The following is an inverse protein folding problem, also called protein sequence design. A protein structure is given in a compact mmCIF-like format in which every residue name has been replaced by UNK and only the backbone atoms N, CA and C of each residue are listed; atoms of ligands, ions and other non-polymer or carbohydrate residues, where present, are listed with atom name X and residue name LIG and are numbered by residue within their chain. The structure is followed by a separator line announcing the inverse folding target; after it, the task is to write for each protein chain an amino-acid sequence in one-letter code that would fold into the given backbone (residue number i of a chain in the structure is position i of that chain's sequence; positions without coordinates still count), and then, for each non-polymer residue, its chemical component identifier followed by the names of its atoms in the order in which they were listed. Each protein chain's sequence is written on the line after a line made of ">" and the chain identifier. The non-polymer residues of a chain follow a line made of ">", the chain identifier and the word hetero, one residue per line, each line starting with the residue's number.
data_IF_781915369023
#
_entry.id   IF_781915369023
#
_cell.length_a   1.000
_cell.length_b   1.000
_cell.length_c   1.000
_cell.angle_alpha   90.00
_cell.angle_beta   90.00
_cell.angle_gamma   90.00
#
_symmetry.space_group_name_H-M   'P 1'
#
loop_
_entity.id
_entity.type
_entity.pdbx_description
1 polymer ?
#
# COMPACT_ATOMS: atom_id res chain seq x y z
N UNK A 1 18.43 -12.86 2.10
CA UNK A 1 19.62 -13.13 0.57
C UNK A 1 21.06 -12.69 1.12
N UNK A 2 22.24 -13.39 0.67
CA UNK A 2 22.87 -13.43 1.00
C UNK A 2 24.25 -12.73 0.07
N UNK A 3 25.10 -11.71 0.38
CA UNK A 3 26.29 -11.19 -0.38
C UNK A 3 27.43 -12.23 0.33
N UNK A 4 28.19 -12.76 -0.20
CA UNK A 4 28.97 -13.49 0.73
C UNK A 4 28.22 -14.34 1.92
N UNK A 5 28.59 -14.21 2.80
CA UNK A 5 28.32 -14.39 4.11
C UNK A 5 27.35 -13.22 5.60
N UNK A 6 27.10 -12.69 4.45
CA UNK A 6 26.55 -11.14 4.77
C UNK A 6 25.22 -11.28 4.37
N UNK A 7 24.09 -11.23 5.18
CA UNK A 7 22.60 -11.37 5.27
C UNK A 7 22.18 -9.77 4.61
N UNK A 8 21.93 -9.28 3.40
CA UNK A 8 22.12 -7.83 3.00
C UNK A 8 20.77 -7.60 2.52
N UNK A 9 19.70 -8.52 2.38
CA UNK A 9 18.39 -8.59 1.79
C UNK A 9 17.86 -9.47 2.70
N UNK A 10 15.96 -9.07 3.37
CA UNK A 10 15.04 -10.55 3.35
C UNK A 10 13.97 -9.70 3.10
N UNK A 11 12.65 -10.28 2.61
CA UNK A 11 11.33 -9.83 2.10
C UNK A 11 10.68 -11.19 2.67
N UNK A 12 9.39 -10.60 2.89
CA UNK A 12 8.31 -11.48 3.22
C UNK A 12 6.93 -10.97 2.63
N UNK A 13 6.28 -11.48 1.92
CA UNK A 13 5.29 -11.36 0.89
C UNK A 13 4.35 -12.12 1.80
N UNK A 14 3.23 -11.39 2.24
CA UNK A 14 1.89 -12.18 2.48
C UNK A 14 0.74 -11.21 1.84
N UNK A 15 -0.21 -12.32 0.62
CA UNK A 15 -1.28 -11.88 -0.17
C UNK A 15 -2.72 -13.03 0.42
N UNK A 16 -3.78 -11.66 0.20
CA UNK A 16 -4.75 -12.72 0.45
C UNK A 16 -5.38 -14.07 -0.44
N UNK A 17 -5.95 -14.82 0.03
CA UNK A 17 -6.84 -15.42 -0.60
C UNK A 17 -8.26 -16.00 -0.54
N UNK A 18 -9.04 -16.28 -1.69
CA UNK A 18 -10.45 -16.03 -1.37
C UNK A 18 -11.33 -17.16 -1.95
N UNK A 19 -12.20 -17.78 -1.11
CA UNK A 19 -13.13 -18.06 -1.81
C UNK A 19 -14.33 -17.74 -1.05
N UNK A 20 -15.89 -18.25 -2.00
CA UNK A 20 -16.72 -17.59 -1.90
C UNK A 20 -18.01 -18.61 -2.19
N UNK A 21 -19.07 -18.16 -1.41
CA UNK A 21 -20.59 -18.80 -1.94
C UNK A 21 -21.09 -17.92 -3.13
N UNK A 22 -20.70 -16.58 -3.63
CA UNK A 22 -21.38 -15.75 -4.33
C UNK A 22 -21.02 -16.89 -5.95
N UNK A 23 -20.10 -15.90 -6.63
CA UNK A 23 -19.57 -16.59 -7.87
C UNK A 23 -18.13 -16.82 -8.08
N UNK A 24 -17.74 -18.18 -8.17
CA UNK A 24 -16.78 -19.04 -8.18
C UNK A 24 -15.73 -18.22 -9.41
N UNK A 25 -15.68 -18.03 -9.89
CA UNK A 25 -15.14 -17.21 -10.96
C UNK A 25 -14.70 -15.58 -10.46
N UNK A 26 -15.30 -15.33 -9.70
CA UNK A 26 -14.90 -14.10 -9.05
C UNK A 26 -13.77 -13.76 -8.30
N UNK A 27 -13.90 -14.83 -7.11
CA UNK A 27 -12.83 -15.43 -6.12
C UNK A 27 -11.64 -15.75 -6.68
N UNK A 28 -11.60 -16.85 -8.01
CA UNK A 28 -10.44 -16.88 -8.75
C UNK A 28 -9.79 -15.56 -9.86
N UNK A 29 -10.55 -14.65 -10.21
CA UNK A 29 -10.04 -13.29 -10.53
C UNK A 29 -9.26 -12.85 -9.72
N UNK A 30 -9.62 -12.45 -8.07
CA UNK A 30 -9.09 -11.89 -7.54
C UNK A 30 -8.11 -12.72 -6.68
N UNK A 31 -7.95 -13.94 -6.59
CA UNK A 31 -7.01 -14.43 -6.23
C UNK A 31 -5.45 -14.21 -7.27
N UNK A 32 -6.10 -14.51 -8.81
CA UNK A 32 -5.27 -14.23 -9.68
C UNK A 32 -4.57 -12.88 -9.99
N UNK A 33 -5.34 -11.93 -9.52
CA UNK A 33 -4.81 -10.32 -9.50
C UNK A 33 -3.70 -10.36 -8.19
N UNK A 34 -3.67 -10.97 -6.70
CA UNK A 34 -3.27 -10.88 -5.54
C UNK A 34 -1.65 -11.71 -6.03
N UNK A 35 -1.70 -13.02 -6.54
CA UNK A 35 -0.84 -13.72 -6.74
C UNK A 35 0.33 -12.90 -7.89
N UNK A 36 -0.42 -12.74 -9.28
CA UNK A 36 0.37 -11.67 -9.90
C UNK A 36 1.12 -10.87 -8.88
N UNK A 37 0.52 -9.86 -8.02
CA UNK A 37 0.81 -8.70 -7.60
C UNK A 37 2.44 -8.82 -6.86
N UNK A 38 1.90 -10.84 -6.06
CA UNK A 38 2.79 -11.14 -5.17
C UNK A 38 4.12 -11.30 -6.03
N UNK A 39 4.28 -12.20 -7.10
CA UNK A 39 5.01 -12.19 -7.68
C UNK A 39 5.78 -10.89 -8.55
N UNK A 40 5.47 -10.03 -8.64
CA UNK A 40 6.15 -8.99 -9.35
C UNK A 40 6.48 -8.41 -8.12
N UNK A 41 6.15 -8.32 -6.95
CA UNK A 41 6.65 -7.95 -5.43
C UNK A 41 8.04 -8.53 -5.67
N UNK A 42 7.93 -9.77 -5.84
CA UNK A 42 9.23 -10.79 -5.54
C UNK A 42 10.00 -10.54 -6.80
N UNK A 43 9.75 -10.73 -7.94
CA UNK A 43 10.58 -10.00 -8.89
C UNK A 43 11.44 -8.47 -8.70
N UNK A 44 10.75 -7.76 -8.34
CA UNK A 44 11.21 -6.31 -7.19
C UNK A 44 12.07 -6.51 -6.85
N UNK A 45 11.74 -7.45 -5.84
CA UNK A 45 13.27 -7.81 -4.59
C UNK A 45 14.05 -8.36 -5.28
N UNK A 46 14.25 -9.45 -6.05
CA UNK A 46 15.32 -9.85 -6.67
C UNK A 46 15.77 -8.84 -7.33
N UNK A 47 15.25 -8.15 -8.48
CA UNK A 47 15.80 -7.14 -9.46
C UNK A 47 16.19 -6.33 -9.05
N UNK A 48 15.54 -5.90 -8.27
CA UNK A 48 16.10 -4.22 -7.63
C UNK A 48 16.66 -3.92 -6.87
N UNK A 49 15.95 -4.55 -5.20
CA UNK A 49 16.24 -4.49 -4.27
C UNK A 49 17.36 -5.17 -4.09
N UNK A 50 17.83 -6.34 -4.35
CA UNK A 50 18.62 -6.91 -3.81
C UNK A 50 20.03 -6.77 -4.56
N UNK A 51 20.10 -6.48 -5.93
CA UNK A 51 21.13 -5.90 -6.71
C UNK A 51 21.86 -4.24 -5.69
N UNK A 52 20.69 -3.72 -5.23
CA UNK A 52 21.10 -2.23 -4.53
C UNK A 52 21.42 -2.80 -3.19
N UNK A 53 20.95 -3.61 -2.52
CA UNK A 53 21.44 -4.05 -1.09
C UNK A 53 23.45 -4.59 -1.40
N UNK A 54 23.43 -5.43 -2.28
CA UNK A 54 24.28 -5.95 -2.50
C UNK A 54 25.75 -4.57 -3.01
N UNK A 55 25.13 -3.53 -3.94
CA UNK A 55 26.47 -2.58 -3.56
C UNK A 55 26.16 -1.86 -2.65
N UNK A 56 25.25 -1.28 -1.73
CA UNK A 56 25.32 -0.64 -0.54
C UNK A 56 26.69 -1.29 0.31
N UNK A 57 26.49 -2.41 0.58
CA UNK A 57 27.39 -3.56 1.34
C UNK A 57 28.85 -3.44 1.04
N UNK A 58 28.72 -3.59 -0.05
CA UNK A 58 30.26 -3.55 -1.19
C UNK A 58 30.61 -2.22 -0.41
N UNK A 59 30.14 -0.79 -1.06
CA UNK A 59 30.51 0.27 -0.54
C UNK A 59 30.94 0.40 1.07
N UNK A 60 29.69 -0.24 1.86
CA UNK A 60 30.11 0.41 3.22
C UNK A 60 31.44 -0.61 3.63
N UNK A 61 31.69 -2.06 3.30
CA UNK A 61 32.90 -2.75 3.56
C UNK A 61 33.85 -2.04 3.60
N UNK A 62 33.60 -1.43 2.10
CA UNK A 62 35.46 -0.52 1.97
C UNK A 62 35.23 0.54 2.60
N UNK A 63 34.67 1.22 3.29
CA UNK A 63 34.68 2.56 4.15
C UNK A 63 34.47 2.25 5.66
N UNK A 64 33.87 1.47 5.78
CA UNK A 64 33.81 0.63 7.29
C UNK A 64 32.62 1.15 8.31
N UNK A 65 31.33 1.68 7.79
CA UNK A 65 30.40 2.06 8.24
C UNK A 65 29.58 0.99 8.70
N UNK A 66 28.85 0.74 9.61
CA UNK A 66 27.98 -0.35 10.12
C UNK A 66 26.93 -0.70 8.90
N UNK A 67 26.60 -1.76 8.01
CA UNK A 67 25.94 -2.25 6.82
C UNK A 67 24.35 -2.56 7.53
N UNK A 68 23.73 -1.46 7.19
CA UNK A 68 21.67 -1.63 7.64
C UNK A 68 21.03 -2.58 6.77
N UNK A 69 21.09 -3.88 6.79
CA UNK A 69 20.30 -4.81 6.22
C UNK A 69 18.99 -3.86 5.54
N UNK A 70 18.57 -4.15 3.97
CA UNK A 70 17.52 -4.32 3.13
C UNK A 70 16.60 -5.12 3.73
N UNK A 71 15.32 -4.73 4.04
CA UNK A 71 13.99 -4.95 3.99
C UNK A 71 12.73 -4.53 3.38
N UNK A 72 12.01 -5.87 2.50
CA UNK A 72 10.39 -5.55 2.13
C UNK A 72 9.57 -6.35 2.86
N UNK A 73 8.61 -5.97 3.14
CA UNK A 73 7.03 -6.08 4.08
C UNK A 73 6.33 -5.58 3.56
N UNK A 74 5.31 -7.19 2.88
CA UNK A 74 4.05 -6.82 2.24
C UNK A 74 2.92 -7.67 2.89
N UNK A 75 2.18 -6.92 3.90
CA UNK A 75 1.06 -7.78 4.47
C UNK A 75 -0.58 -7.01 3.90
N UNK A 76 -1.26 -7.65 4.12
CA UNK A 76 -2.55 -7.19 4.24
C UNK A 76 -3.43 -7.12 5.21
N UNK A 77 -4.80 -6.36 5.27
CA UNK A 77 -5.59 -6.34 6.08
C UNK A 77 -7.23 -6.37 5.30
N UNK A 78 -7.71 -6.93 5.37
CA UNK A 78 -9.07 -7.48 5.38
C UNK A 78 -9.98 -5.77 6.29
N UNK A 79 -10.63 -5.55 5.89
CA UNK A 79 -11.16 -3.98 6.78
C UNK A 79 -13.02 -4.34 6.38
N UNK A 80 -13.64 -5.25 5.01
CA UNK A 80 -15.08 -5.64 5.03
C UNK A 80 -14.82 -6.98 4.82
N UNK A 81 -16.08 -7.57 4.72
CA UNK A 81 -16.29 -8.97 4.03
C UNK A 81 -17.82 -9.46 4.61
N UNK A 82 -18.64 -9.49 3.47
CA UNK A 82 -19.78 -9.03 3.78
C UNK A 82 -20.81 -9.16 2.30
N UNK A 83 -21.68 -9.70 2.06
CA UNK A 83 -22.97 -9.48 1.32
C UNK A 83 -22.07 -9.51 -0.56
N UNK A 84 -21.15 -10.72 -0.40
CA UNK A 84 -20.30 -10.77 -1.46
C UNK A 84 -19.65 -9.78 -2.14
N UNK A 85 -19.36 -8.47 -0.83
CA UNK A 85 -18.16 -7.32 -0.99
C UNK A 85 -17.26 -7.63 -0.02
N UNK A 86 -15.61 -7.71 -0.81
CA UNK A 86 -14.42 -7.76 0.51
C UNK A 86 -13.91 -6.37 0.08
N UNK A 87 -13.05 -5.54 1.21
CA UNK A 87 -12.48 -4.43 1.01
C UNK A 87 -11.41 -4.85 1.55
N UNK A 88 -10.11 -4.77 1.27
CA UNK A 88 -9.02 -4.87 1.98
C UNK A 88 -7.89 -3.57 1.53
N UNK A 89 -6.67 -3.26 2.61
CA UNK A 89 -5.74 -2.82 2.11
C UNK A 89 -4.61 -3.29 2.08
N UNK A 90 -3.52 -3.04 1.41
CA UNK A 90 -2.20 -4.10 1.69
C UNK A 90 -0.98 -3.09 1.67
N UNK A 91 -0.29 -2.98 2.49
CA UNK A 91 0.87 -2.27 2.80
C UNK A 91 2.22 -3.17 2.71
N UNK A 92 2.87 -2.27 2.01
CA UNK A 92 4.37 -2.88 1.49
C UNK A 92 5.33 -1.67 2.15
N UNK A 93 5.99 -2.49 3.25
CA UNK A 93 7.19 -1.66 4.31
C UNK A 93 8.57 -1.59 3.21
N UNK A 94 9.18 -0.99 2.82
CA UNK A 94 10.45 -0.79 1.70
C UNK A 94 11.50 -0.03 3.03
N UNK A 95 12.53 -0.99 3.28
CA UNK A 95 13.97 0.09 3.96
C UNK A 95 15.25 -0.04 3.38
N UNK A 96 15.71 0.20 3.33
CA UNK A 96 16.75 0.70 2.22
C UNK A 96 17.90 1.31 3.03
N UNK A 97 18.26 1.09 3.85
CA UNK A 97 19.35 1.00 5.00
C UNK A 97 19.49 2.45 5.37
N UNK A 98 18.57 3.20 5.03
CA UNK A 98 18.68 5.11 5.64
C UNK A 98 17.71 5.01 7.20
N UNK A 99 17.42 6.30 7.37
CA UNK A 99 17.03 6.78 8.79
C UNK A 99 15.37 5.94 9.00
N UNK A 100 14.90 6.22 7.70
CA UNK A 100 12.94 6.10 7.35
C UNK A 100 12.82 4.52 6.66
N UNK A 101 12.03 4.03 7.08
CA UNK A 101 11.11 2.95 5.97
C UNK A 101 9.98 3.59 4.77
N UNK A 102 10.17 3.29 3.75
CA UNK A 102 9.07 3.93 2.79
C UNK A 102 7.69 2.31 2.98
N UNK A 103 6.51 3.40 2.99
CA UNK A 103 5.39 2.36 3.19
C UNK A 103 4.32 2.97 2.09
N UNK A 104 4.15 2.23 1.39
CA UNK A 104 3.37 1.93 0.25
C UNK A 104 2.07 1.13 0.28
N UNK A 105 0.74 2.01 0.12
CA UNK A 105 -0.59 1.10 0.53
C UNK A 105 -1.35 1.38 -0.82
N UNK A 106 -2.33 -0.18 -1.16
CA UNK A 106 -2.87 0.13 -2.06
C UNK A 106 -4.18 -0.43 -1.28
N UNK A 107 -5.57 0.12 -1.62
CA UNK A 107 -6.42 -0.43 -1.21
C UNK A 107 -7.51 -0.52 -2.42
N UNK A 108 -8.25 -1.71 -2.45
CA UNK A 108 -9.14 -2.43 -2.92
C UNK A 108 -10.25 -2.77 -2.58
N UNK A 109 -11.48 -3.01 -2.90
CA UNK A 109 -13.04 -3.30 -3.33
C UNK A 109 -13.49 -4.11 -4.01
N UNK A 110 -13.82 -5.55 -4.10
CA UNK A 110 -14.20 -6.81 -4.93
C UNK A 110 -15.67 -7.10 -4.26
N UNK A 111 -16.03 -7.02 -5.78
CA UNK A 111 -17.39 -7.32 -5.99
C UNK A 111 -17.89 -8.48 -6.08
N UNK A 112 -17.73 -9.86 -5.54
CA UNK A 112 -18.01 -11.12 -5.60
C UNK A 112 -19.44 -12.09 -6.73
N UNK A 113 -19.91 -10.75 -6.75
CA UNK A 113 -21.16 -11.23 -7.31
C UNK A 113 -21.28 -11.17 -8.93
N UNK A 114 -20.02 -10.30 -9.33
CA UNK A 114 -19.55 -9.78 -10.72
C UNK A 114 -18.53 -10.07 -11.02
N UNK A 115 -16.91 -10.14 -10.45
CA UNK A 115 -15.71 -10.46 -10.34
C UNK A 115 -14.95 -8.97 -10.83
N UNK A 116 -15.88 -8.11 -10.31
CA UNK A 116 -15.04 -6.70 -10.36
C UNK A 116 -14.23 -5.84 -8.87
N UNK A 117 -13.55 -5.10 -9.35
CA UNK A 117 -13.04 -4.07 -8.37
C UNK A 117 -14.30 -3.11 -8.35
N UNK A 118 -14.44 -2.89 -7.34
CA UNK A 118 -15.50 -1.36 -7.20
C UNK A 118 -14.49 -0.18 -7.21
N UNK A 119 -15.22 0.87 -7.59
CA UNK A 119 -14.05 2.14 -7.14
C UNK A 119 -15.34 2.72 -6.63
N UNK A 120 -14.74 3.82 -5.86
CA UNK A 120 -15.64 4.73 -4.90
C UNK A 120 -16.67 5.07 -5.95
N UNK A 121 -16.49 5.88 -7.21
CA UNK A 121 -17.91 6.08 -7.47
C UNK A 121 -19.16 5.29 -8.20
N UNK A 122 -18.63 3.92 -8.14
CA UNK A 122 -19.60 2.77 -8.17
C UNK A 122 -20.50 3.00 -6.76
N UNK A 123 -20.07 3.60 -5.84
CA UNK A 123 -20.95 3.19 -4.23
C UNK A 123 -21.48 4.65 -4.40
N UNK A 124 -20.91 5.36 -4.86
CA UNK A 124 -21.57 6.89 -4.22
C UNK A 124 -21.00 7.83 -5.79
N UNK A 125 -22.27 8.16 -5.63
CA UNK A 125 -21.97 9.58 -6.77
C UNK A 125 -21.52 10.93 -5.90
N UNK A 126 -19.58 10.52 -6.88
CA UNK A 126 -18.94 11.80 -6.63
C UNK A 126 -19.17 13.06 -7.39
N UNK A 127 -20.33 13.86 -6.49
CA UNK A 127 -20.71 15.41 -6.99
C UNK A 127 -19.99 15.93 -6.18
N UNK A 128 -19.53 17.47 -7.05
CA UNK A 128 -18.95 18.47 -6.44
C UNK A 128 -19.28 18.40 -4.61
N UNK A 129 -20.49 18.47 -3.74
CA UNK A 129 -20.56 18.33 -3.01
C UNK A 129 -20.40 17.67 -2.01
N UNK A 130 -20.52 16.25 -2.55
CA UNK A 130 -19.79 15.12 -1.61
C UNK A 130 -18.21 14.94 -1.83
N UNK A 131 -17.56 15.64 -2.97
CA UNK A 131 -15.95 15.62 -2.92
C UNK A 131 -15.87 16.75 -1.87
N UNK A 132 -16.46 17.48 -1.37
CA UNK A 132 -16.36 18.93 -0.33
C UNK A 132 -16.55 18.66 0.16
N UNK A 133 -17.39 17.46 0.79
CA UNK A 133 -17.67 16.79 2.07
C UNK A 133 -16.60 15.71 2.74
N UNK A 134 -15.99 15.12 1.52
CA UNK A 134 -14.55 13.87 1.88
C UNK A 134 -13.60 15.18 2.02
N UNK A 135 -13.10 16.18 1.20
CA UNK A 135 -12.39 17.08 1.88
C UNK A 135 -12.64 17.81 3.15
N UNK A 136 -13.83 17.55 3.65
CA UNK A 136 -13.68 18.87 4.77
C UNK A 136 -13.43 17.78 5.89
N UNK A 137 -14.47 16.22 5.93
CA UNK A 137 -13.52 15.20 6.73
C UNK A 137 -12.56 14.84 6.97
N UNK A 138 -11.89 14.49 5.72
CA UNK A 138 -10.34 14.48 5.47
C UNK A 138 -9.40 15.61 6.84
N UNK A 139 -9.78 16.89 6.15
CA UNK A 139 -8.98 18.39 7.03
C UNK A 139 -9.55 17.86 8.72
N UNK A 140 -10.82 18.09 8.52
CA UNK A 140 -10.82 17.67 10.06
C UNK A 140 -10.44 16.77 10.86
N UNK A 141 -10.15 15.37 10.40
CA UNK A 141 -9.26 14.14 10.90
C UNK A 141 -7.73 14.90 11.37
N UNK A 142 -7.18 15.37 10.23
CA UNK A 142 -6.19 16.17 10.20
C UNK A 142 -5.93 16.80 11.27
N UNK A 143 -6.93 17.52 11.81
CA UNK A 143 -6.45 18.42 12.28
C UNK A 143 -6.90 17.79 13.89
N UNK A 144 -7.80 16.92 14.19
CA UNK A 144 -8.13 16.65 15.52
C UNK A 144 -6.68 15.67 15.44
N UNK A 145 -6.01 14.54 15.16
CA UNK A 145 -4.63 14.13 15.26
C UNK A 145 -3.38 14.59 15.45
N UNK A 146 -3.42 15.96 14.73
CA UNK A 146 -2.60 17.26 15.20
C UNK A 146 -2.34 17.70 16.62
N UNK A 147 -3.91 17.83 17.45
CA UNK A 147 -3.96 17.87 18.81
C UNK A 147 -3.59 17.04 19.87
N UNK A 148 -4.06 15.77 19.05
CA UNK A 148 -3.45 14.23 20.19
C UNK A 148 -1.96 14.19 19.89
N UNK A 149 -1.70 14.28 18.85
CA UNK A 149 0.26 13.83 18.53
C UNK A 149 0.71 14.76 17.82
N UNK A 150 1.21 16.19 18.12
CA UNK A 150 1.31 16.94 17.30
C UNK A 150 2.93 16.85 15.98
N UNK A 151 3.80 15.86 16.38
CA UNK A 151 4.77 15.54 15.83
C UNK A 151 3.91 14.56 14.51
N UNK A 152 2.97 13.89 14.21
CA UNK A 152 2.53 12.96 13.87
C UNK A 152 2.70 13.51 12.16
N UNK A 153 2.05 14.66 11.94
CA UNK A 153 2.84 15.38 10.06
C UNK A 153 3.75 16.27 10.38
N UNK A 154 4.46 16.38 8.89
CA UNK A 154 5.16 17.76 8.89
C UNK A 154 5.02 18.79 9.17
N UNK A 155 5.43 19.78 9.41
CA UNK A 155 4.77 21.26 9.54
C UNK A 155 4.88 21.68 8.32
N UNK A 156 5.25 21.97 7.41
CA UNK A 156 5.74 22.75 6.06
C UNK A 156 4.97 21.54 5.07
N UNK A 157 4.57 20.90 5.19
CA UNK A 157 3.87 19.97 4.38
C UNK A 157 2.47 20.59 3.72
N UNK A 158 2.13 20.35 2.87
CA UNK A 158 0.68 21.55 2.32
C UNK A 158 -0.33 20.10 1.88
N UNK A 159 -0.81 19.20 3.08
CA UNK A 159 -1.64 18.27 3.42
C UNK A 159 -2.98 19.29 2.65
N UNK A 160 -3.71 19.80 3.07
CA UNK A 160 -4.82 20.42 2.65
C UNK A 160 -5.19 20.62 1.08
N UNK A 161 -4.23 21.61 1.14
CA UNK A 161 -3.86 21.65 -0.58
C UNK A 161 -3.66 20.43 -1.31
N UNK A 162 -2.76 19.48 -1.27
CA UNK A 162 -2.83 18.28 -1.96
C UNK A 162 -4.06 17.33 -1.79
N UNK A 163 -4.71 17.55 -0.70
CA UNK A 163 -6.22 17.00 -0.67
C UNK A 163 -6.85 17.19 -1.38
N UNK A 164 -7.04 18.35 -1.64
CA UNK A 164 -7.64 19.60 -2.22
C UNK A 164 -8.07 19.15 -3.91
N UNK A 165 -6.35 19.07 -4.07
CA UNK A 165 -5.58 18.95 -5.20
C UNK A 165 -5.86 17.36 -5.64
N UNK A 166 -5.85 16.70 -5.03
CA UNK A 166 -5.98 15.30 -5.40
C UNK A 166 -7.69 14.35 -5.63
N UNK A 167 -8.58 15.04 -4.90
CA UNK A 167 -9.67 14.88 -4.27
C UNK A 167 -10.54 15.30 -6.08
N UNK A 168 -9.47 16.09 -6.56
CA UNK A 168 -10.14 16.07 -7.76
C UNK A 168 -9.88 15.49 -9.24
N UNK A 169 -9.05 14.72 -9.07
CA UNK A 169 -8.45 13.74 -10.10
C UNK A 169 -8.83 12.19 -10.02
N UNK A 170 -9.96 12.05 -11.33
CA UNK A 170 -10.58 11.37 -10.97
C UNK A 170 -9.89 9.39 -10.84
N UNK A 171 -8.66 9.46 -10.85
CA UNK A 171 -7.34 8.33 -10.94
C UNK A 171 -7.40 8.02 -8.93
N UNK A 172 -7.67 9.26 -8.41
CA UNK A 172 -7.79 9.35 -6.77
C UNK A 172 -9.16 8.64 -6.97
N UNK A 173 -9.77 8.15 -6.95
CA UNK A 173 -11.53 7.35 -6.86
C UNK A 173 -11.19 5.90 -7.09
N UNK A 174 -10.17 5.28 -7.58
CA UNK A 174 -10.24 4.27 -7.80
C UNK A 174 -10.18 3.29 -6.31
N UNK A 175 -9.19 3.51 -5.81
CA UNK A 175 -9.25 2.96 -4.87
C UNK A 175 -9.80 3.36 -3.56
N UNK A 176 -10.18 2.56 -2.74
CA UNK A 176 -11.21 2.89 -1.40
C UNK A 176 -11.31 1.29 -0.36
N UNK A 177 -11.67 1.49 0.68
CA UNK A 177 -12.10 0.38 1.16
C UNK A 177 -13.49 0.86 2.10
N UNK A 178 -14.09 -0.08 2.46
CA UNK A 178 -14.99 -0.15 3.24
C UNK A 178 -14.91 -0.60 4.83
#
# INVERSE_FOLDING_TARGET
>A
MLYGNIPVFTYHIAYPSFSTTCVLSAAQTANIYYMQLAENTEQYCRTVLYPQAVESARYITSNHPPFNRYTLDMNYQITYNSGCITSLYMDTYTYMGGAHQELERISDTWDFSTGRQLHLDDISALTPTALNGLQTSVERQIAERLKESPGSYFEDYPYLSMIASNLKKPEQYKEFVL
#
